data_IF_859661048017
#
_entry.id   IF_859661048017
#
_cell.length_a   1.000
_cell.length_b   1.000
_cell.length_c   1.000
_cell.angle_alpha   90.00
_cell.angle_beta   90.00
_cell.angle_gamma   90.00
#
_symmetry.space_group_name_H-M   'P 1'
#
loop_
_entity.id
_entity.type
_entity.pdbx_description
1 polymer ?
#
# COMPACT_ATOMS: atom_id res chain seq x y z
N UNK A 1 -0.48 20.41 39.02
CA UNK A 1 -1.61 19.14 39.69
C UNK A 1 -2.69 19.07 38.35
N UNK A 2 -2.39 18.96 36.98
CA UNK A 2 -3.29 18.63 36.24
C UNK A 2 -3.16 17.03 35.47
N UNK A 3 -4.01 16.25 35.68
CA UNK A 3 -3.47 14.52 35.22
C UNK A 3 -4.02 14.69 33.96
N UNK A 4 -3.54 14.14 32.75
CA UNK A 4 -4.09 13.98 31.65
C UNK A 4 -4.98 12.47 31.64
N UNK A 5 -6.05 12.69 31.19
CA UNK A 5 -7.18 11.78 30.85
C UNK A 5 -6.60 11.04 30.22
N UNK A 6 -6.99 9.61 30.58
CA UNK A 6 -6.59 8.81 29.28
C UNK A 6 -8.00 8.52 28.30
N UNK A 7 -7.72 8.22 26.75
CA UNK A 7 -8.91 8.10 26.24
C UNK A 7 -9.50 6.69 26.31
N UNK A 8 -10.77 6.75 26.71
CA UNK A 8 -11.46 5.63 26.81
C UNK A 8 -12.20 4.47 25.66
N UNK A 9 -11.61 5.03 24.92
CA UNK A 9 -11.99 3.92 23.68
C UNK A 9 -10.98 3.10 23.14
N UNK A 10 -11.85 1.37 22.24
CA UNK A 10 -10.93 0.31 21.80
C UNK A 10 -10.17 1.30 20.46
N UNK A 11 -8.91 0.70 19.94
CA UNK A 11 -8.54 1.33 18.60
C UNK A 11 -9.72 0.85 17.57
N UNK A 12 -10.21 -0.02 18.16
CA UNK A 12 -11.25 -0.62 16.69
C UNK A 12 -12.48 0.28 17.12
N UNK A 13 -12.68 1.06 17.73
CA UNK A 13 -13.69 1.80 17.89
C UNK A 13 -13.28 3.52 17.20
N UNK A 14 -11.84 4.04 17.71
CA UNK A 14 -11.24 4.71 16.83
C UNK A 14 -11.31 4.52 15.49
N UNK A 15 -10.96 3.67 14.76
CA UNK A 15 -10.80 3.24 13.36
C UNK A 15 -11.86 3.63 12.97
N UNK A 16 -13.09 3.47 13.57
CA UNK A 16 -13.85 3.20 12.63
C UNK A 16 -14.93 4.49 13.11
N UNK A 17 -14.64 5.07 13.73
CA UNK A 17 -14.80 6.81 14.02
C UNK A 17 -13.87 7.61 12.93
N UNK A 18 -12.56 6.92 12.72
CA UNK A 18 -11.72 7.73 11.62
C UNK A 18 -12.56 7.58 10.61
N UNK A 19 -12.94 6.64 10.10
CA UNK A 19 -13.58 5.85 8.89
C UNK A 19 -14.73 6.94 8.67
N UNK A 20 -15.72 6.75 8.83
CA UNK A 20 -16.93 7.87 8.69
C UNK A 20 -16.53 9.00 9.04
N UNK A 21 -15.54 9.77 9.39
CA UNK A 21 -15.27 10.67 9.46
C UNK A 21 -14.51 11.18 7.86
N UNK A 22 -13.88 10.14 7.62
CA UNK A 22 -12.65 10.62 6.76
C UNK A 22 -14.22 9.76 4.94
N UNK A 23 -15.02 9.43 5.08
CA UNK A 23 -15.60 9.51 4.00
C UNK A 23 -17.11 10.55 4.03
N UNK A 24 -17.45 10.95 4.89
CA UNK A 24 -18.20 12.17 5.35
C UNK A 24 -18.76 13.77 5.00
N UNK A 25 -16.93 13.57 4.02
CA UNK A 25 -16.73 14.51 3.40
C UNK A 25 -16.53 14.72 2.10
N UNK A 26 -16.94 12.99 1.77
CA UNK A 26 -16.87 12.44 -0.08
C UNK A 26 -17.74 12.36 -0.86
N UNK A 27 -17.48 13.18 -1.98
CA UNK A 27 -19.12 12.06 -2.76
C UNK A 27 -19.51 10.58 -2.79
N UNK A 28 -20.79 10.43 -2.38
CA UNK A 28 -21.62 8.86 -2.33
C UNK A 28 -20.74 7.96 -3.64
N UNK A 29 -20.43 8.70 -4.47
CA UNK A 29 -19.88 7.54 -5.79
C UNK A 29 -17.95 7.63 -5.34
N UNK A 30 -17.65 8.65 -5.13
CA UNK A 30 -16.47 8.05 -4.74
C UNK A 30 -15.82 7.16 -3.41
N UNK A 31 -16.83 7.20 -2.58
CA UNK A 31 -16.83 6.43 -1.55
C UNK A 31 -17.34 4.75 -1.85
N UNK A 32 -18.57 4.75 -2.78
CA UNK A 32 -18.50 3.67 -3.14
C UNK A 32 -17.60 2.77 -4.26
N UNK A 33 -16.93 3.92 -5.07
CA UNK A 33 -15.92 3.04 -5.71
C UNK A 33 -14.82 3.02 -4.85
N UNK A 34 -14.50 3.08 -3.79
CA UNK A 34 -13.07 3.01 -2.82
C UNK A 34 -13.59 1.42 -2.13
N UNK A 35 -14.74 1.98 -1.93
CA UNK A 35 -15.34 0.29 -0.94
C UNK A 35 -15.11 -1.05 -1.91
N UNK A 36 -15.60 -0.54 -3.20
CA UNK A 36 -16.08 -1.60 -4.40
C UNK A 36 -14.45 -2.34 -4.42
N UNK A 37 -13.35 -1.60 -4.70
CA UNK A 37 -11.88 -1.45 -4.99
C UNK A 37 -11.35 -2.48 -4.09
N UNK A 38 -11.41 -1.82 -2.77
CA UNK A 38 -10.88 -2.99 -1.88
C UNK A 38 -11.93 -4.24 -1.77
N UNK A 39 -12.89 -4.26 -1.66
CA UNK A 39 -13.77 -5.50 -1.68
C UNK A 39 -13.31 -6.82 -3.24
N UNK A 40 -13.23 -5.97 -4.30
CA UNK A 40 -12.46 -6.49 -5.63
C UNK A 40 -11.25 -6.88 -5.17
N UNK A 41 -9.88 -6.40 -4.43
CA UNK A 41 -9.33 -6.99 -4.03
C UNK A 41 -8.76 -7.48 -2.84
N UNK A 42 -9.63 -7.70 -1.94
CA UNK A 42 -10.13 -8.78 -1.12
C UNK A 42 -10.45 -10.19 -1.74
N UNK A 43 -11.59 -10.11 -2.16
CA UNK A 43 -11.99 -11.81 -3.38
C UNK A 43 -10.87 -12.11 -4.59
N UNK A 44 -10.37 -11.09 -4.76
CA UNK A 44 -9.29 -11.23 -5.75
C UNK A 44 -8.32 -12.57 -5.35
N UNK A 45 -7.67 -13.09 -6.63
CA UNK A 45 -6.48 -14.28 -6.02
C UNK A 45 -5.31 -13.50 -6.09
N UNK A 46 -5.58 -12.16 -5.66
CA UNK A 46 -3.78 -11.94 -5.46
C UNK A 46 -3.31 -12.23 -4.79
N UNK A 47 -3.42 -12.74 -3.62
CA UNK A 47 -3.31 -12.91 -2.03
C UNK A 47 -2.33 -14.53 -2.58
N UNK A 48 -2.97 -14.99 -3.29
CA UNK A 48 -2.13 -16.51 -3.58
C UNK A 48 -0.92 -16.73 -4.82
N UNK A 49 -0.42 -15.67 -5.46
CA UNK A 49 0.13 -15.28 -6.03
C UNK A 49 1.64 -14.45 -5.30
N UNK A 50 1.04 -14.01 -4.16
CA UNK A 50 2.20 -13.43 -3.22
C UNK A 50 3.34 -14.33 -3.11
N UNK A 51 5.02 -13.57 -3.59
CA UNK A 51 6.08 -14.32 -3.79
C UNK A 51 6.87 -14.60 -1.79
N UNK A 52 6.70 -15.69 -1.93
CA UNK A 52 7.25 -15.94 -0.04
C UNK A 52 8.83 -15.66 -0.02
N UNK A 53 9.06 -15.78 1.02
CA UNK A 53 11.09 -15.39 1.47
C UNK A 53 11.08 -16.86 0.43
N UNK A 54 12.46 -16.27 0.49
CA UNK A 54 13.23 -17.20 -0.45
C UNK A 54 12.87 -17.53 -2.08
N UNK A 55 11.45 -16.98 -2.27
CA UNK A 55 11.22 -17.20 -3.45
C UNK A 55 12.21 -16.03 -4.55
N UNK A 56 12.31 -16.49 -5.72
CA UNK A 56 13.02 -15.87 -7.46
C UNK A 56 12.04 -14.49 -7.12
N UNK A 57 12.66 -13.06 -6.96
CA UNK A 57 12.23 -12.41 -7.51
C UNK A 57 11.97 -12.32 -8.92
N UNK A 58 10.60 -11.47 -9.15
CA UNK A 58 10.55 -10.77 -10.78
C UNK A 58 11.73 -10.66 -11.38
N UNK A 59 11.96 -10.62 -12.48
CA UNK A 59 12.45 -9.31 -13.73
C UNK A 59 11.63 -8.64 -14.21
N UNK A 60 12.40 -7.14 -13.95
CA UNK A 60 11.75 -6.12 -14.14
C UNK A 60 12.55 -5.63 -15.30
N UNK A 61 11.94 -4.72 -16.24
CA UNK A 61 12.54 -3.64 -16.82
C UNK A 61 11.73 -2.20 -16.83
N UNK A 62 12.01 -1.21 -16.15
CA UNK A 62 10.86 0.05 -15.78
C UNK A 62 11.91 1.28 -16.16
N UNK A 63 11.24 2.23 -16.65
CA UNK A 63 11.77 3.64 -16.84
C UNK A 63 11.65 3.84 -15.61
N UNK A 64 12.92 4.82 -15.78
CA UNK A 64 13.35 5.79 -14.25
C UNK A 64 12.39 7.29 -14.71
N UNK A 65 12.80 8.01 -14.06
CA UNK A 65 12.29 9.45 -14.17
C UNK A 65 12.28 10.29 -15.22
N UNK A 66 13.62 9.65 -15.96
CA UNK A 66 13.96 10.30 -17.03
C UNK A 66 13.41 9.69 -18.64
N UNK A 67 12.60 8.31 -18.54
CA UNK A 67 11.92 7.97 -19.18
C UNK A 67 13.08 6.40 -19.48
N UNK A 68 14.66 6.27 -18.74
CA UNK A 68 15.47 5.44 -19.10
C UNK A 68 15.24 4.02 -18.80
N UNK A 69 14.57 2.99 -19.39
CA UNK A 69 14.52 1.73 -19.06
C UNK A 69 15.85 1.30 -17.87
N UNK A 70 15.12 0.89 -16.39
CA UNK A 70 16.04 0.44 -15.70
C UNK A 70 15.91 -1.29 -16.08
N UNK A 71 17.02 -2.10 -16.27
CA UNK A 71 17.08 -3.77 -16.21
C UNK A 71 17.53 -4.21 -15.16
N UNK A 72 16.42 -5.20 -14.24
CA UNK A 72 16.61 -5.57 -13.04
C UNK A 72 17.87 -6.65 -13.46
N UNK A 73 18.03 -6.96 -14.36
CA UNK A 73 19.02 -8.67 -14.53
C UNK A 73 20.42 -7.67 -15.19
N UNK A 74 20.56 -7.05 -15.58
CA UNK A 74 21.82 -5.94 -15.57
C UNK A 74 22.44 -5.33 -14.35
N UNK A 75 21.39 -5.05 -13.56
CA UNK A 75 21.48 -4.64 -11.90
C UNK A 75 22.30 -5.96 -11.24
N UNK A 76 21.68 -6.82 -11.25
CA UNK A 76 21.88 -7.88 -10.67
C UNK A 76 23.61 -8.78 -11.12
N UNK A 77 23.65 -8.70 -12.45
CA UNK A 77 24.94 -9.43 -13.47
C UNK A 77 26.09 -8.13 -12.52
N UNK A 78 25.97 -6.48 -12.31
CA UNK A 78 26.62 -6.16 -11.86
C UNK A 78 27.34 -6.23 -10.34
N UNK A 79 26.04 -6.35 -9.67
CA UNK A 79 26.22 -7.00 -7.77
C UNK A 79 25.16 -7.00 -7.78
N UNK A 80 25.22 -7.55 -5.98
CA UNK A 80 23.89 -7.13 -4.93
C UNK A 80 22.63 -6.53 -5.38
N UNK A 81 21.32 -6.61 -5.85
CA UNK A 81 20.26 -5.72 -5.88
C UNK A 81 19.36 -5.22 -4.69
N UNK A 82 19.12 -4.02 -4.02
CA UNK A 82 18.09 -3.67 -3.34
C UNK A 82 17.04 -3.05 -3.71
N UNK A 83 16.06 -3.02 -3.67
CA UNK A 83 15.04 -2.82 -4.19
C UNK A 83 13.41 -2.24 -2.81
N UNK A 84 13.50 -0.72 -3.13
CA UNK A 84 12.37 -0.13 -1.78
C UNK A 84 11.24 0.46 -3.02
N UNK A 85 10.25 -0.26 -1.89
CA UNK A 85 8.96 0.60 -2.30
C UNK A 85 8.97 1.83 -1.83
N UNK A 86 8.31 2.85 -2.58
CA UNK A 86 8.11 4.02 -1.88
C UNK A 86 6.51 4.53 -2.14
N UNK A 87 5.30 4.66 -1.27
CA UNK A 87 4.42 5.11 -1.31
C UNK A 87 4.50 6.15 -1.31
N UNK A 88 4.59 7.44 -2.10
CA UNK A 88 3.90 8.40 -1.94
C UNK A 88 4.49 9.42 -3.19
N UNK A 89 4.46 11.16 -2.85
CA UNK A 89 5.11 11.91 -3.69
C UNK A 89 6.62 11.72 -3.52
N UNK A 90 7.15 11.92 -4.74
CA UNK A 90 8.53 11.87 -4.82
C UNK A 90 8.97 13.65 -5.05
#
# INVERSE_FOLDING_TARGET
MSDSTPSSSSLKEELAALRTRLEAGRPPEAVATMHRAVDELRTSDAASRVLKVGDRAPEFALPDSSGTVVDSRRLLAAGPLVVTFYRGRW
#
